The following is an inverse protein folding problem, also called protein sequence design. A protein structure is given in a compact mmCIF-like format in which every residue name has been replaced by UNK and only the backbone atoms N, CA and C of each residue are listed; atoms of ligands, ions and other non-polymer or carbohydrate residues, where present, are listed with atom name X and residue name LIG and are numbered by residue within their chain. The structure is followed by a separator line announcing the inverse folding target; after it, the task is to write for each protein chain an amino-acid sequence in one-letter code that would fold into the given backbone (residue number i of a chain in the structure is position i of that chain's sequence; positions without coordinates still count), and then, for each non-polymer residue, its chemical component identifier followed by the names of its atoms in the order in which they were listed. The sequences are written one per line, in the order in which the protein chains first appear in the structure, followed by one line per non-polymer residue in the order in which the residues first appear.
data_IF_480072760524
#
_entry.id   IF_480072760524
#
_cell.length_a   1.000
_cell.length_b   1.000
_cell.length_c   1.000
_cell.angle_alpha   90.00
_cell.angle_beta   90.00
_cell.angle_gamma   90.00
#
_symmetry.space_group_name_H-M   'P 1'
#
loop_
_entity.id
_entity.type
_entity.pdbx_description
1 polymer ?
#
# COMPACT_ATOMS: atom_id res chain seq x y z
N UNK A 1 10.85 2.01 -9.15
CA UNK A 1 10.43 3.25 -8.37
C UNK A 1 9.55 2.97 -7.07
N UNK A 2 9.17 3.67 -6.54
CA UNK A 2 8.84 4.02 -4.95
C UNK A 2 7.52 4.87 -5.03
N UNK A 3 6.79 4.48 -4.08
CA UNK A 3 5.46 4.91 -3.66
C UNK A 3 5.61 5.38 -2.20
N UNK A 4 4.57 6.14 -1.94
CA UNK A 4 4.32 6.35 -0.36
C UNK A 4 3.17 6.23 0.09
N UNK A 5 2.58 5.24 0.44
CA UNK A 5 1.01 5.12 0.63
C UNK A 5 0.81 5.75 1.98
N UNK A 6 0.49 6.85 2.03
CA UNK A 6 -0.30 7.36 3.44
C UNK A 6 -1.70 6.78 3.68
N UNK A 7 -2.31 6.34 4.99
CA UNK A 7 -3.41 5.71 5.58
C UNK A 7 -4.54 6.35 5.78
N UNK A 8 -5.82 6.32 5.48
CA UNK A 8 -6.32 6.80 5.71
C UNK A 8 -7.08 7.54 7.11
N UNK A 9 -7.03 9.12 7.51
CA UNK A 9 -6.77 9.65 8.68
C UNK A 9 -8.14 8.92 9.81
N UNK A 10 -8.76 7.76 9.02
CA UNK A 10 -10.03 7.16 9.70
C UNK A 10 -8.89 5.90 10.97
N UNK A 11 -8.05 5.26 10.09
CA UNK A 11 -7.19 4.64 10.15
C UNK A 11 -6.47 5.11 11.24
N UNK A 12 -5.53 6.27 11.05
CA UNK A 12 -4.93 7.39 11.87
C UNK A 12 -5.19 6.99 13.00
N UNK A 13 -6.20 7.85 13.43
CA UNK A 13 -7.25 8.27 15.06
C UNK A 13 -7.59 6.91 15.46
N UNK A 14 -7.70 5.75 15.26
CA UNK A 14 -7.62 4.66 16.17
C UNK A 14 -6.74 4.50 17.05
N UNK A 15 -7.31 3.62 18.35
CA UNK A 15 -6.11 2.70 18.98
C UNK A 15 -5.40 1.97 18.48
N UNK A 16 -4.33 2.21 18.86
CA UNK A 16 -2.72 1.13 18.29
C UNK A 16 -2.81 -0.37 18.10
N UNK A 17 -3.95 -1.14 18.79
CA UNK A 17 -4.20 -2.20 18.26
C UNK A 17 -4.96 -2.65 17.15
N UNK A 18 -6.08 -1.40 17.13
CA UNK A 18 -6.78 -1.16 16.33
C UNK A 18 -5.79 -0.94 14.50
N UNK A 19 -5.67 -0.02 14.67
CA UNK A 19 -4.56 0.70 13.82
C UNK A 19 -3.31 0.07 13.06
N UNK A 20 -3.01 -1.48 14.10
CA UNK A 20 -1.96 -2.16 13.64
C UNK A 20 -2.56 -3.50 12.47
N UNK A 21 -4.05 -3.67 13.34
CA UNK A 21 -4.84 -4.82 12.32
C UNK A 21 -5.18 -4.26 11.25
N UNK A 22 -5.60 -3.11 11.31
CA UNK A 22 -5.61 -2.18 9.64
C UNK A 22 -4.71 -2.43 8.77
N UNK A 23 -3.80 -1.75 9.16
CA UNK A 23 -2.63 -1.47 8.43
C UNK A 23 -1.73 -2.70 8.05
N UNK A 24 -2.27 -4.08 8.44
CA UNK A 24 -1.65 -5.49 8.44
C UNK A 24 -2.54 -5.93 7.20
N UNK A 25 -3.70 -5.87 7.41
CA UNK A 25 -4.81 -5.85 6.39
C UNK A 25 -4.48 -5.01 5.13
N UNK A 26 -4.23 -3.93 5.10
CA UNK A 26 -4.10 -3.00 3.79
C UNK A 26 -2.94 -3.57 3.20
N UNK A 27 -1.97 -3.79 4.16
CA UNK A 27 -0.41 -4.42 3.80
C UNK A 27 -0.50 -5.63 2.70
N UNK A 28 -0.92 -6.65 3.62
CA UNK A 28 -1.44 -7.47 2.25
C UNK A 28 -2.58 -7.80 1.33
N UNK A 29 -3.35 -6.44 1.19
CA UNK A 29 -4.04 -6.22 0.23
C UNK A 29 -3.25 -5.79 -1.07
N UNK A 30 -2.70 -4.57 -0.94
CA UNK A 30 -1.85 -4.17 -1.90
C UNK A 30 -1.01 -5.05 -2.00
N UNK A 31 0.04 -6.08 -1.06
CA UNK A 31 0.47 -6.89 -1.87
C UNK A 31 -0.08 -8.36 -2.71
N UNK A 32 -0.96 -8.86 -2.16
CA UNK A 32 -1.85 -9.44 -3.07
C UNK A 32 -2.17 -8.69 -4.90
N UNK A 33 -2.41 -7.78 -4.82
CA UNK A 33 -3.04 -6.90 -5.66
C UNK A 33 -1.76 -6.75 -6.58
N UNK A 34 -0.65 -5.90 -6.39
CA UNK A 34 0.77 -5.57 -7.21
C UNK A 34 1.49 -6.53 -7.27
N UNK A 35 1.42 -8.00 -6.79
CA UNK A 35 2.12 -8.84 -7.24
C UNK A 35 1.21 -9.76 -8.23
N UNK A 36 0.52 -9.48 -8.46
CA UNK A 36 -0.18 -10.41 -9.82
C UNK A 36 0.36 -9.90 -10.99
N UNK A 37 0.57 -8.70 -10.76
CA UNK A 37 1.17 -7.79 -12.20
C UNK A 37 2.82 -7.45 -12.20
N UNK A 38 3.42 -7.14 -10.68
CA UNK A 38 4.75 -7.26 -10.44
C UNK A 38 5.10 -8.68 -9.42
N UNK A 39 5.62 -9.46 -9.64
CA UNK A 39 6.25 -10.34 -8.60
C UNK A 39 7.34 -9.60 -7.92
N UNK A 40 8.20 -8.85 -8.38
CA UNK A 40 9.38 -8.36 -7.95
C UNK A 40 8.67 -7.07 -6.71
N UNK A 41 7.63 -6.78 -6.73
CA UNK A 41 7.05 -5.34 -5.78
C UNK A 41 7.17 -6.14 -4.11
N UNK A 42 8.01 -4.87 -3.73
CA UNK A 42 8.46 -5.25 -2.45
C UNK A 42 7.34 -4.03 -1.60
N UNK A 43 6.30 -5.02 -0.57
CA UNK A 43 5.68 -3.96 0.32
C UNK A 43 5.72 -3.73 1.76
N UNK A 44 6.64 -2.31 2.28
CA UNK A 44 7.14 -2.45 3.66
C UNK A 44 6.18 -1.63 4.43
N UNK A 45 5.59 -2.12 5.52
CA UNK A 45 4.80 -1.15 6.63
C UNK A 45 5.92 -0.51 7.22
N UNK A 46 5.54 0.87 7.31
CA UNK A 46 6.19 1.35 8.19
C UNK A 46 5.09 1.94 9.57
N UNK A 47 5.33 2.75 10.58
CA UNK A 47 4.70 2.79 11.41
C UNK A 47 3.14 4.18 11.19
N UNK A 48 3.66 4.59 10.11
CA UNK A 48 2.81 6.08 10.15
C UNK A 48 2.24 5.84 8.38
N UNK A 49 3.34 5.35 7.28
CA UNK A 49 2.85 5.05 6.17
C UNK A 49 3.01 3.58 5.59
N UNK A 50 2.99 2.91 4.55
CA UNK A 50 3.31 1.77 3.87
C UNK A 50 3.80 2.66 2.55
N UNK A 51 5.06 1.51 1.94
CA UNK A 51 6.14 1.88 1.43
C UNK A 51 6.00 0.83 -0.16
N UNK A 52 5.52 0.98 -1.14
CA UNK A 52 5.43 0.18 -2.11
C UNK A 52 7.18 0.68 -3.07
N UNK A 53 7.52 -0.63 -3.62
CA UNK A 53 9.28 -0.57 -4.30
C UNK A 53 8.35 -1.32 -5.56
N UNK A 54 9.20 -1.03 -6.28
CA UNK A 54 9.22 -2.42 -7.60
C UNK A 54 10.49 -1.66 -8.41
N UNK A 55 10.74 -2.93 -9.39
CA UNK A 55 11.82 -2.31 -10.13
C UNK A 55 11.56 -2.23 -11.88
N UNK A 56 10.27 -2.81 -11.80
CA UNK A 56 10.01 -2.40 -13.27
C UNK A 56 8.95 -1.35 -13.61
N UNK A 57 9.87 -0.42 -14.27
CA UNK A 57 9.05 1.21 -14.78
C UNK A 57 8.17 1.06 -15.58
N UNK A 58 7.90 0.03 -16.43
CA UNK A 58 6.93 -0.14 -17.77
C UNK A 58 5.71 -0.50 -17.11
N UNK A 59 5.83 -0.95 -15.95
CA UNK A 59 4.02 -1.19 -15.11
C UNK A 59 3.94 0.03 -14.11
N UNK A 60 4.30 0.74 -14.48
CA UNK A 60 4.17 2.64 -13.43
C UNK A 60 2.65 2.86 -13.69
N UNK A 61 2.20 2.99 -14.53
CA UNK A 61 1.03 3.79 -14.68
C UNK A 61 0.07 2.29 -14.55
N UNK A 62 0.30 0.88 -15.04
CA UNK A 62 -0.95 -0.04 -14.00
C UNK A 62 -0.85 0.00 -12.64
N UNK A 63 0.44 -0.21 -11.81
CA UNK A 63 0.71 0.07 -10.38
C UNK A 63 0.04 0.82 -10.38
N UNK A 64 0.27 2.53 -10.85
CA UNK A 64 -1.32 3.42 -9.90
C UNK A 64 -2.46 3.40 -10.04
N UNK A 65 -3.04 2.49 -11.27
CA UNK A 65 -4.26 2.67 -11.29
C UNK A 65 -4.60 1.73 -10.72
N UNK A 66 -4.23 0.56 -10.42
CA UNK A 66 -4.42 -0.61 -9.19
C UNK A 66 -4.29 0.18 -7.94
N UNK A 67 -3.17 0.78 -7.39
CA UNK A 67 -3.28 1.73 -5.93
C UNK A 67 -4.50 2.66 -5.68
N UNK A 68 -4.95 2.97 -6.99
CA UNK A 68 -6.11 3.86 -6.84
C UNK A 68 -7.45 3.22 -6.28
N UNK A 69 -7.76 1.87 -6.59
CA UNK A 69 -8.54 0.83 -6.40
C UNK A 69 -8.52 0.83 -4.70
N UNK A 70 -7.40 0.61 -4.21
CA UNK A 70 -7.42 -0.24 -2.92
C UNK A 70 -8.33 0.84 -2.23
N UNK A 71 -9.47 0.39 -1.50
CA UNK A 71 -9.72 1.02 -0.04
C UNK A 71 -9.15 1.06 0.90
N UNK A 72 -8.50 2.35 1.79
CA UNK A 72 -7.64 1.99 2.58
C UNK A 72 -6.57 3.34 2.41
N UNK A 73 -6.57 3.60 1.02
CA UNK A 73 -5.17 4.23 0.64
C UNK A 73 -6.11 6.18 0.23
N UNK A 74 -5.37 6.68 1.06
CA UNK A 74 -5.71 8.45 0.92
C UNK A 74 -4.74 9.04 0.32
N UNK A 75 -3.49 9.02 -0.31
CA UNK A 75 -3.15 9.59 -1.38
C UNK A 75 -1.41 8.70 -1.15
N UNK A 76 -0.90 8.80 -2.37
CA UNK A 76 0.21 8.01 -2.57
C UNK A 76 1.37 8.52 -3.42
#
# INVERSE_FOLDING_TARGET
MKFIIKLFPEIMIKSETVRKRFAKILTSNIRNILQKYDEETAVVRHWDYIEVRSKNEKNREELIKLLQRIPGIHHF
#
